data_IF_924420617775
#
_entry.id   IF_924420617775
#
_cell.length_a   1.000
_cell.length_b   1.000
_cell.length_c   1.000
_cell.angle_alpha   90.00
_cell.angle_beta   90.00
_cell.angle_gamma   90.00
#
_symmetry.space_group_name_H-M   'P 1'
#
loop_
_entity.id
_entity.type
_entity.pdbx_description
1 polymer ?
#
# COMPACT_ATOMS: atom_id res chain seq x y z
N UNK A 1 4.04 -2.20 9.94
CA UNK A 1 5.33 -2.40 10.44
C UNK A 1 5.99 -0.93 10.25
N UNK A 2 7.29 -0.59 11.18
CA UNK A 2 8.40 0.56 10.69
C UNK A 2 9.51 -0.01 10.08
N UNK A 3 10.41 0.49 9.12
CA UNK A 3 11.64 0.26 8.02
C UNK A 3 12.34 -0.72 9.05
N UNK A 4 12.94 -0.39 10.00
CA UNK A 4 13.80 -1.18 11.05
C UNK A 4 13.26 -2.83 11.80
N UNK A 5 11.83 -2.91 11.58
CA UNK A 5 11.21 -3.47 12.64
C UNK A 5 11.46 -5.21 11.25
N UNK A 6 11.00 -4.50 9.79
CA UNK A 6 10.91 -5.51 8.79
C UNK A 6 12.51 -5.62 7.73
N UNK A 7 12.87 -5.18 8.17
CA UNK A 7 14.61 -4.63 7.08
C UNK A 7 15.15 -5.88 6.78
N UNK A 8 14.44 -7.05 7.53
CA UNK A 8 15.42 -8.72 7.04
C UNK A 8 14.65 -9.11 5.84
N UNK A 9 13.09 -9.07 5.60
CA UNK A 9 12.34 -9.07 4.87
C UNK A 9 12.41 -8.71 3.72
N UNK A 10 13.46 -7.64 3.21
CA UNK A 10 13.25 -6.89 2.43
C UNK A 10 14.48 -7.42 1.86
N UNK A 11 14.77 -7.25 0.08
CA UNK A 11 16.08 -7.83 -1.09
C UNK A 11 17.40 -6.58 -0.23
N UNK A 12 18.41 -7.31 -0.90
CA UNK A 12 19.34 -6.03 -0.66
C UNK A 12 19.03 -4.54 -1.83
N UNK A 13 18.77 -4.78 -2.57
CA UNK A 13 18.61 -3.85 -3.13
C UNK A 13 17.17 -2.86 -2.70
N UNK A 14 16.09 -3.72 -2.39
CA UNK A 14 14.59 -2.49 -1.75
C UNK A 14 14.96 -2.24 -0.37
N UNK A 15 16.14 -2.99 0.73
CA UNK A 15 16.69 -2.43 1.56
C UNK A 15 17.48 -1.02 1.46
N UNK A 16 18.58 -0.70 0.48
CA UNK A 16 19.42 -0.77 -0.01
C UNK A 16 18.68 1.22 -0.34
N UNK A 17 17.63 0.94 -0.76
CA UNK A 17 16.75 2.21 -1.69
C UNK A 17 16.04 2.53 -0.33
N UNK A 18 15.39 1.62 0.10
CA UNK A 18 14.76 2.59 1.92
C UNK A 18 15.30 2.78 2.66
N UNK A 19 16.63 2.70 2.49
CA UNK A 19 17.35 3.54 3.55
C UNK A 19 17.54 4.65 2.97
N UNK A 20 18.25 4.85 1.80
CA UNK A 20 18.41 6.07 1.34
C UNK A 20 17.20 7.57 1.20
N UNK A 21 15.98 6.28 0.65
CA UNK A 21 14.63 7.00 0.99
C UNK A 21 14.20 7.88 2.21
N UNK A 22 14.29 7.17 3.49
CA UNK A 22 14.12 7.53 4.69
C UNK A 22 15.06 8.28 5.10
N UNK A 23 16.29 8.35 4.48
CA UNK A 23 17.64 9.20 4.92
C UNK A 23 17.01 10.58 4.03
N UNK A 24 16.50 10.70 3.01
CA UNK A 24 16.30 11.89 2.41
C UNK A 24 15.35 12.34 2.45
N UNK A 25 13.87 11.26 2.67
CA UNK A 25 13.01 12.80 3.28
C UNK A 25 12.84 12.70 4.55
N UNK A 26 13.21 12.16 5.85
CA UNK A 26 14.04 12.43 7.23
C UNK A 26 12.87 12.15 7.62
N UNK A 27 11.35 11.42 7.59
CA UNK A 27 10.28 10.90 7.81
C UNK A 27 10.66 9.07 7.93
N UNK A 28 9.61 8.08 9.00
CA UNK A 28 9.61 7.35 8.98
C UNK A 28 8.35 6.77 7.85
N UNK A 29 9.02 5.27 7.35
CA UNK A 29 8.74 4.68 6.34
C UNK A 29 7.91 3.30 7.27
N UNK A 30 6.77 3.21 6.55
CA UNK A 30 5.82 2.29 7.49
C UNK A 30 5.61 1.23 5.82
N UNK A 31 5.52 -0.15 6.74
CA UNK A 31 5.27 -1.32 5.58
C UNK A 31 3.80 -1.61 6.02
N UNK A 32 3.10 -2.10 4.60
CA UNK A 32 1.80 -3.32 5.20
C UNK A 32 1.40 -4.09 3.97
N UNK A 33 -0.12 -4.59 4.20
CA UNK A 33 0.10 -5.33 2.88
C UNK A 33 0.72 -7.21 3.42
N UNK A 34 1.18 -7.30 2.29
CA UNK A 34 1.88 -9.08 2.52
C UNK A 34 2.84 -9.00 3.08
N UNK A 35 3.67 -7.83 2.90
CA UNK A 35 4.91 -8.07 3.66
C UNK A 35 5.23 -7.88 5.33
N UNK A 36 4.00 -7.86 5.82
CA UNK A 36 4.08 -7.73 7.41
C UNK A 36 3.06 -9.49 7.92
N UNK A 37 3.00 -10.28 7.00
CA UNK A 37 2.32 -11.41 7.03
C UNK A 37 3.07 -12.62 6.87
N UNK A 38 2.74 -13.71 6.73
CA UNK A 38 3.71 -14.60 6.85
C UNK A 38 3.29 -15.22 5.07
N UNK A 39 2.76 -15.18 4.41
CA UNK A 39 2.09 -15.08 3.24
C UNK A 39 3.07 -14.72 2.27
N UNK A 40 4.21 -13.91 2.67
CA UNK A 40 5.21 -12.65 2.05
C UNK A 40 6.00 -13.48 1.36
N UNK A 41 6.59 -13.58 0.19
CA UNK A 41 7.22 -13.99 -1.27
C UNK A 41 8.08 -12.96 -1.66
N UNK A 42 9.01 -13.11 -0.54
CA UNK A 42 10.57 -11.97 -0.85
C UNK A 42 11.39 -11.71 -2.48
N UNK A 43 11.01 -10.74 -2.90
CA UNK A 43 11.35 -10.04 -4.27
C UNK A 43 10.30 -10.59 -4.78
N UNK A 44 9.01 -10.77 -4.86
CA UNK A 44 8.01 -11.00 -5.91
C UNK A 44 7.11 -10.40 -5.30
N UNK A 45 6.44 -10.51 -4.28
CA UNK A 45 5.13 -9.99 -3.98
C UNK A 45 5.23 -7.64 -3.45
N UNK A 46 4.09 -7.49 -4.11
CA UNK A 46 4.45 -6.18 -4.02
C UNK A 46 4.73 -5.32 -2.61
N UNK A 47 5.18 -4.81 -2.71
CA UNK A 47 5.65 -3.53 -1.11
C UNK A 47 4.61 -2.64 -1.10
N UNK A 48 3.89 -2.81 -0.41
CA UNK A 48 2.32 -1.21 0.14
C UNK A 48 3.57 -0.93 1.39
N UNK A 49 3.60 0.40 0.96
CA UNK A 49 4.79 1.55 1.62
C UNK A 49 3.90 2.89 1.94
N UNK A 50 4.05 3.06 3.43
CA UNK A 50 3.07 4.27 4.09
C UNK A 50 4.48 5.36 4.42
N UNK A 51 4.03 6.70 4.31
CA UNK A 51 4.66 7.78 4.64
C UNK A 51 3.34 8.69 5.40
N UNK A 52 3.62 8.83 6.84
CA UNK A 52 2.77 9.84 7.58
C UNK A 52 3.43 11.14 7.62
N UNK A 53 2.87 12.35 7.77
CA UNK A 53 3.54 13.84 6.90
C UNK A 53 2.60 14.92 8.14
N UNK A 54 3.44 15.26 8.33
CA UNK A 54 2.99 16.55 8.66
C UNK A 54 2.58 17.45 7.99
N UNK A 55 3.26 18.16 7.10
CA UNK A 55 3.01 18.81 5.58
C UNK A 55 3.19 17.67 4.30
N UNK A 56 2.25 17.26 3.80
CA UNK A 56 2.15 16.48 3.00
C UNK A 56 2.73 16.62 1.73
N UNK A 57 2.17 18.28 1.53
CA UNK A 57 2.64 18.56 0.12
C UNK A 57 4.24 18.49 -0.38
N UNK A 58 5.12 18.98 0.93
CA UNK A 58 6.65 19.08 0.83
C UNK A 58 7.08 17.80 0.81
N UNK A 59 5.87 16.52 1.66
CA UNK A 59 7.11 15.28 1.48
C UNK A 59 6.30 14.85 -0.04
N UNK A 60 5.65 15.42 -0.75
CA UNK A 60 5.02 14.58 -2.07
C UNK A 60 6.08 15.19 -2.87
N UNK A 61 6.75 16.56 -3.13
CA UNK A 61 8.17 17.30 -3.52
C UNK A 61 8.91 16.45 -3.47
N UNK A 62 9.88 16.38 -2.39
CA UNK A 62 11.16 15.47 -1.92
C UNK A 62 10.81 14.15 -2.51
N UNK A 63 9.52 13.14 -2.28
CA UNK A 63 9.47 12.05 -3.15
C UNK A 63 9.30 12.21 -4.15
N UNK A 64 9.01 12.61 -5.30
CA UNK A 64 8.95 13.46 -6.72
C UNK A 64 10.29 13.50 -7.26
N UNK A 65 11.21 14.28 -6.91
CA UNK A 65 12.31 14.64 -6.81
C UNK A 65 13.36 13.13 -6.38
N UNK A 66 13.15 12.42 -5.27
CA UNK A 66 14.19 11.33 -5.12
C UNK A 66 13.71 9.80 -6.01
N UNK A 67 12.33 9.65 -6.27
CA UNK A 67 12.06 8.90 -7.45
C UNK A 67 12.16 9.15 -9.14
N UNK A 68 12.44 10.82 -9.23
CA UNK A 68 12.84 11.00 -10.38
C UNK A 68 11.32 10.81 -11.57
N UNK A 69 9.94 11.14 -11.08
CA UNK A 69 9.09 10.44 -11.61
C UNK A 69 8.58 11.85 -12.22
N UNK A 70 8.06 12.35 -13.25
CA UNK A 70 7.52 13.28 -13.57
C UNK A 70 5.71 13.19 -13.36
N UNK A 71 5.45 11.71 -13.36
CA UNK A 71 3.87 11.20 -13.63
C UNK A 71 2.94 11.76 -12.41
N UNK A 72 2.29 12.61 -12.56
CA UNK A 72 1.15 13.02 -11.77
C UNK A 72 0.74 11.90 -11.03
N UNK A 73 0.51 12.34 -9.55
CA UNK A 73 0.09 11.60 -8.42
C UNK A 73 -1.01 11.42 -7.82
N UNK A 74 -1.29 10.23 -7.87
CA UNK A 74 -2.94 9.53 -7.78
C UNK A 74 -3.44 10.31 -6.15
N UNK A 75 -4.24 10.94 -6.43
CA UNK A 75 -5.28 11.08 -4.96
C UNK A 75 -5.89 10.21 -5.12
N UNK A 76 -5.79 9.84 -3.74
CA UNK A 76 -6.80 8.16 -3.28
C UNK A 76 -7.63 9.16 -1.68
N UNK A 77 -8.20 8.09 -1.49
CA UNK A 77 -9.39 8.20 -0.80
C UNK A 77 -9.58 6.79 -0.94
N UNK A 78 -9.35 7.05 1.22
CA UNK A 78 -9.51 5.59 2.03
C UNK A 78 -11.12 5.99 2.91
N UNK A 79 -11.71 4.84 2.95
CA UNK A 79 -12.61 5.17 4.03
C UNK A 79 -12.77 4.03 5.49
N UNK A 80 -12.12 4.82 6.56
CA UNK A 80 -11.96 3.68 7.61
C UNK A 80 -12.92 4.18 8.34
N UNK A 81 -13.69 3.74 9.13
CA UNK A 81 -15.53 4.07 10.23
C UNK A 81 -15.86 4.78 9.90
N UNK A 82 -16.41 4.84 8.44
CA UNK A 82 -17.18 6.47 8.13
C UNK A 82 -16.42 7.31 7.84
N UNK A 83 -14.59 7.73 7.81
CA UNK A 83 -13.90 8.73 8.06
C UNK A 83 -13.47 8.91 6.50
N UNK A 84 -13.44 9.66 6.12
CA UNK A 84 -12.37 9.52 4.69
C UNK A 84 -11.12 10.33 4.81
N UNK A 85 -10.28 9.33 4.88
CA UNK A 85 -8.76 9.67 4.77
C UNK A 85 -7.93 10.16 3.26
N UNK A 86 -7.65 10.96 3.11
CA UNK A 86 -7.21 11.27 1.80
C UNK A 86 -5.43 11.65 2.29
N UNK A 87 -5.17 11.07 0.77
CA UNK A 87 -3.47 10.64 0.67
C UNK A 87 -3.03 11.04 -0.60
N UNK A 88 -2.04 10.56 -1.03
CA UNK A 88 -1.58 10.84 -2.50
C UNK A 88 -0.48 9.53 -2.90
N UNK A 89 -0.67 8.88 -3.53
CA UNK A 89 -0.32 7.41 -3.58
C UNK A 89 0.74 7.68 -5.27
N UNK A 90 2.19 6.89 -5.01
CA UNK A 90 3.17 6.88 -6.23
C UNK A 90 2.89 5.12 -6.51
N UNK A 91 2.82 5.05 -8.23
CA UNK A 91 3.36 3.73 -8.45
C UNK A 91 5.17 4.19 -9.05
N UNK A 92 5.91 3.23 -7.73
CA UNK A 92 7.32 3.16 -8.73
C UNK A 92 7.76 1.55 -8.78
N UNK A 93 8.26 1.58 -9.93
CA UNK A 93 8.49 0.60 -11.02
C UNK A 93 9.71 0.25 -11.80
N UNK A 94 11.01 0.20 -11.27
CA UNK A 94 12.49 0.61 -11.94
C UNK A 94 12.63 -0.76 -12.01
N UNK A 95 12.76 -1.06 -13.34
CA UNK A 95 12.90 -2.40 -13.88
C UNK A 95 14.01 -2.00 -15.01
N UNK A 96 15.23 -1.64 -14.22
CA UNK A 96 16.39 -1.05 -14.80
C UNK A 96 17.09 -2.76 -15.18
N UNK A 97 17.83 -2.45 -16.64
CA UNK A 97 17.91 -3.85 -17.38
C UNK A 97 19.29 -4.53 -16.26
N UNK A 98 19.16 -5.71 -15.98
CA UNK A 98 19.98 -6.58 -14.67
C UNK A 98 19.93 -6.11 -12.93
N UNK A 99 19.15 -5.45 -12.79
CA UNK A 99 19.34 -5.23 -11.34
C UNK A 99 17.88 -5.38 -10.64
N UNK A 100 18.11 -6.52 -9.36
CA UNK A 100 16.91 -6.92 -8.95
C UNK A 100 15.46 -5.58 -8.81
N UNK A 101 14.82 -6.07 -9.59
CA UNK A 101 13.33 -5.02 -9.66
C UNK A 101 13.12 -4.30 -7.82
N UNK A 102 12.85 -3.55 -7.71
CA UNK A 102 12.20 -2.54 -6.74
C UNK A 102 10.92 -1.83 -7.22
N UNK A 103 9.85 -2.66 -6.72
CA UNK A 103 8.55 -2.75 -7.37
C UNK A 103 7.41 -2.42 -6.06
N UNK A 104 6.79 -1.17 -6.19
CA UNK A 104 6.12 -0.91 -4.43
C UNK A 104 5.12 0.59 -4.81
N UNK A 105 3.88 0.42 -4.38
CA UNK A 105 3.14 1.19 -4.50
C UNK A 105 3.48 2.00 -2.89
N UNK A 106 3.51 3.28 -3.04
CA UNK A 106 3.76 4.92 -1.95
C UNK A 106 2.90 5.70 -1.72
N UNK A 107 2.30 5.80 -0.80
CA UNK A 107 1.37 6.29 -0.22
C UNK A 107 1.34 6.98 1.03
N UNK A 108 1.08 8.24 1.08
CA UNK A 108 1.68 9.56 1.60
C UNK A 108 0.28 9.77 2.24
N UNK A 109 0.21 10.15 3.23
CA UNK A 109 -0.63 10.63 4.54
C UNK A 109 -1.09 11.49 5.34
N UNK A 110 -1.62 12.35 6.02
CA UNK A 110 -1.63 13.12 7.54
C UNK A 110 -0.75 12.56 8.09
N UNK A 111 0.27 12.90 9.27
CA UNK A 111 0.24 11.90 10.74
C UNK A 111 -1.08 11.55 11.05
N UNK A 112 -2.21 12.82 11.32
CA UNK A 112 -3.05 12.14 12.65
C UNK A 112 -3.93 10.96 12.35
N UNK A 113 -3.59 10.54 10.87
CA UNK A 113 -4.35 9.41 10.57
C UNK A 113 -3.10 7.77 11.16
N UNK A 114 -2.24 8.23 11.29
CA UNK A 114 -1.05 7.03 11.42
C UNK A 114 -1.77 6.14 12.45
N UNK A 115 -2.27 6.64 13.84
CA UNK A 115 -2.74 5.33 14.54
C UNK A 115 -3.56 4.77 13.97
N UNK A 116 -4.89 4.93 12.99
CA UNK A 116 -6.03 4.32 12.44
C UNK A 116 -4.85 3.64 11.34
N UNK A 117 -4.21 3.42 10.63
CA UNK A 117 -3.83 2.67 9.67
C UNK A 117 -2.76 1.71 10.78
N UNK A 118 -2.07 1.50 11.69
CA UNK A 118 -1.19 0.73 12.77
C UNK A 118 -2.27 -0.14 13.11
N UNK A 119 -3.39 0.38 13.74
CA UNK A 119 -4.53 -0.08 14.15
C UNK A 119 -5.29 -1.58 13.21
N UNK A 120 -5.31 -0.79 12.09
CA UNK A 120 -5.67 -1.61 10.66
C UNK A 120 -4.52 -2.53 10.15
N UNK A 121 -3.31 -1.89 9.96
CA UNK A 121 -1.92 -2.89 9.47
C UNK A 121 -1.73 -4.37 10.68
N UNK A 122 -1.88 -3.82 12.04
CA UNK A 122 -1.89 -4.72 12.92
C UNK A 122 -2.85 -5.95 12.83
N UNK A 123 -4.33 -5.58 12.85
CA UNK A 123 -5.67 -6.26 12.50
C UNK A 123 -5.68 -7.46 10.75
N UNK A 124 -5.02 -6.72 9.65
CA UNK A 124 -4.34 -7.90 8.68
C UNK A 124 -3.25 -8.53 9.08
N UNK A 125 -2.19 -8.42 9.84
CA UNK A 125 -1.21 -9.58 9.78
C UNK A 125 -1.76 -10.40 11.08
N UNK A 126 -3.19 -10.12 11.67
CA UNK A 126 -3.61 -11.37 12.02
C UNK A 126 -4.83 -12.17 11.36
N UNK A 127 -3.98 -12.72 10.72
CA UNK A 127 -4.85 -13.85 9.78
C UNK A 127 -4.68 -15.30 10.35
N UNK A 128 -6.24 -15.95 10.23
CA UNK A 128 -5.96 -17.01 10.33
C UNK A 128 -5.23 -18.48 9.87
N UNK A 129 -4.38 -19.11 10.38
CA UNK A 129 -3.71 -20.11 9.71
C UNK A 129 -4.15 -20.83 8.09
N UNK A 130 -5.20 -21.20 8.08
CA UNK A 130 -6.16 -21.25 6.94
C UNK A 130 -5.87 -20.64 6.06
N UNK A 131 -6.24 -19.03 6.45
CA UNK A 131 -5.84 -17.20 5.48
C UNK A 131 -4.60 -17.87 5.02
N UNK A 132 -3.59 -18.00 5.41
CA UNK A 132 -2.11 -17.79 5.43
C UNK A 132 -1.87 -19.08 4.31
N UNK A 133 -2.53 -20.30 4.56
CA UNK A 133 -2.17 -21.11 3.77
C UNK A 133 -2.87 -21.47 2.37
N UNK A 134 -3.86 -20.74 2.07
CA UNK A 134 -4.57 -20.35 1.04
C UNK A 134 -3.71 -19.21 0.26
N UNK A 135 -3.32 -18.10 0.48
CA UNK A 135 -2.55 -16.83 0.23
C UNK A 135 -1.37 -17.68 -0.28
N UNK A 136 -0.59 -18.31 0.61
CA UNK A 136 0.68 -19.21 0.09
C UNK A 136 0.40 -19.96 -1.13
N UNK A 137 -0.65 -20.67 -1.12
CA UNK A 137 -0.72 -21.99 -2.64
C UNK A 137 -1.37 -20.50 -3.66
N UNK A 138 -2.08 -19.60 -3.56
CA UNK A 138 -2.55 -19.23 -4.55
C UNK A 138 -1.24 -18.46 -5.30
N UNK A 139 -0.48 -17.88 -4.29
CA UNK A 139 0.90 -17.30 -4.85
C UNK A 139 2.08 -17.92 -5.33
N UNK A 140 1.93 -19.32 -4.75
CA UNK A 140 2.96 -20.51 -5.82
C UNK A 140 2.49 -20.91 -6.95
N UNK A 141 1.05 -20.86 -7.23
CA UNK A 141 0.46 -21.34 -8.88
C UNK A 141 1.07 -19.96 -9.57
N UNK A 142 0.46 -18.15 -8.99
CA UNK A 142 0.86 -17.41 -9.80
C UNK A 142 2.61 -17.36 -9.78
N UNK A 143 3.58 -17.14 -8.86
CA UNK A 143 4.83 -16.92 -9.09
C UNK A 143 5.04 -17.89 -9.51
N UNK A 144 5.42 -19.26 -9.17
CA UNK A 144 6.30 -20.38 -9.22
C UNK A 144 5.76 -21.26 -10.36
N UNK A 145 4.75 -21.44 -10.82
CA UNK A 145 4.15 -22.43 -11.25
C UNK A 145 3.67 -21.78 -12.73
N UNK A 146 3.20 -20.18 -12.50
CA UNK A 146 2.31 -19.70 -14.03
C UNK A 146 0.83 -20.54 -14.26
N UNK A 147 0.43 -21.08 -13.54
CA UNK A 147 -0.47 -22.07 -13.74
C UNK A 147 -2.29 -20.90 -13.84
N UNK A 148 -1.96 -19.82 -13.32
CA UNK A 148 -3.17 -18.97 -12.90
C UNK A 148 -2.60 -17.79 -13.58
N UNK A 149 -2.81 -16.91 -14.14
CA UNK A 149 -2.68 -14.95 -14.25
C UNK A 149 -3.24 -14.18 -13.46
N UNK A 150 -2.64 -13.13 -13.79
CA UNK A 150 -2.71 -12.18 -12.92
C UNK A 150 -4.03 -11.61 -12.17
N UNK A 151 -5.06 -11.82 -13.65
CA UNK A 151 -6.58 -11.51 -13.34
C UNK A 151 -7.52 -12.39 -11.96
N UNK A 152 -6.97 -13.90 -12.64
CA UNK A 152 -7.33 -15.10 -11.73
C UNK A 152 -7.05 -15.21 -10.75
N UNK A 153 -5.32 -14.35 -10.19
CA UNK A 153 -4.72 -14.59 -8.83
C UNK A 153 -5.63 -13.17 -8.41
N UNK A 154 -5.64 -12.21 -8.85
CA UNK A 154 -6.49 -10.94 -7.81
C UNK A 154 -7.96 -11.22 -7.85
N UNK A 155 -8.74 -12.31 -8.75
CA UNK A 155 -10.17 -12.72 -8.21
C UNK A 155 -10.12 -13.47 -7.33
N UNK A 156 -9.09 -14.25 -7.17
CA UNK A 156 -9.17 -15.10 -5.60
C UNK A 156 -8.53 -14.45 -4.42
N UNK A 157 -7.85 -13.66 -4.83
CA UNK A 157 -7.20 -13.01 -3.68
C UNK A 157 -8.75 -12.10 -2.96
N UNK A 158 -9.46 -11.64 -3.92
CA UNK A 158 -9.86 -10.60 -3.42
C UNK A 158 -11.15 -11.61 -2.87
N UNK A 159 -11.89 -12.48 -3.45
CA UNK A 159 -13.00 -12.93 -3.44
C UNK A 159 -12.62 -13.43 -1.39
N UNK A 160 -11.85 -14.55 -1.29
CA UNK A 160 -10.85 -14.58 0.02
C UNK A 160 -11.06 -13.61 0.90
N UNK A 161 -10.45 -12.64 0.45
CA UNK A 161 -10.38 -11.37 1.38
C UNK A 161 -11.71 -10.91 1.51
N UNK A 162 -12.60 -10.52 0.76
CA UNK A 162 -13.93 -10.43 1.21
C UNK A 162 -14.59 -11.35 1.94
N UNK A 163 -14.21 -12.68 2.10
CA UNK A 163 -15.16 -13.73 3.09
C UNK A 163 -14.84 -13.66 4.32
N UNK A 164 -13.24 -12.91 4.41
CA UNK A 164 -12.56 -13.27 5.98
C UNK A 164 -12.67 -12.37 6.53
N UNK A 165 -13.19 -10.78 5.77
CA UNK A 165 -12.32 -9.89 6.79
C UNK A 165 -13.54 -9.09 7.54
N UNK A 166 -14.38 -9.39 7.82
CA UNK A 166 -15.67 -8.96 8.55
C UNK A 166 -16.11 -7.70 8.00
N UNK A 167 -16.13 -7.38 6.73
CA UNK A 167 -16.90 -5.69 5.99
C UNK A 167 -15.42 -4.71 6.38
N UNK A 168 -14.15 -5.09 6.64
CA UNK A 168 -12.94 -4.57 6.70
C UNK A 168 -11.89 -4.57 5.71
N UNK A 169 -12.50 -3.92 4.21
CA UNK A 169 -11.95 -3.60 3.54
C UNK A 169 -11.62 -2.29 3.13
N UNK A 170 -10.06 -1.56 2.86
CA UNK A 170 -10.04 -0.39 3.20
C UNK A 170 -9.82 -0.35 1.31
N UNK A 171 -11.06 -0.18 1.14
CA UNK A 171 -11.52 0.55 -0.30
C UNK A 171 -10.56 1.90 -1.05
N UNK A 172 -9.63 1.82 -1.43
CA UNK A 172 -8.81 2.66 -2.46
C UNK A 172 -9.64 2.91 -3.45
N UNK A 173 -10.15 4.11 -3.51
CA UNK A 173 -10.36 4.93 -4.39
C UNK A 173 -10.13 5.95 -5.08
N UNK A 174 -9.70 6.48 -6.42
CA UNK A 174 -9.48 7.37 -6.76
C UNK A 174 -10.34 8.36 -6.80
N UNK A 175 -10.32 9.86 -6.79
CA UNK A 175 -11.15 10.86 -7.23
C UNK A 175 -12.03 10.76 -7.94
N UNK A 176 -12.20 10.34 -8.61
CA UNK A 176 -13.13 10.28 -9.84
C UNK A 176 -14.51 9.30 -8.88
N UNK A 177 -13.95 7.79 -8.96
CA UNK A 177 -14.62 6.88 -8.11
C UNK A 177 -15.44 7.75 -7.03
N UNK A 178 -14.14 7.94 -5.81
CA UNK A 178 -14.93 8.94 -5.00
C UNK A 178 -16.01 9.44 -4.87
N UNK A 179 -16.00 10.54 -6.19
CA UNK A 179 -16.63 11.77 -6.39
C UNK A 179 -18.17 11.06 -7.07
N UNK A 180 -18.28 10.09 -7.57
CA UNK A 180 -19.65 8.83 -8.30
C UNK A 180 -20.35 8.27 -6.78
N UNK A 181 -19.08 7.70 -5.79
CA UNK A 181 -19.71 7.41 -4.77
C UNK A 181 -20.42 8.37 -3.78
N UNK A 182 -19.72 8.89 -3.47
CA UNK A 182 -20.04 9.38 -2.34
C UNK A 182 -20.88 10.65 -2.65
N UNK A 183 -21.37 11.67 -3.32
CA UNK A 183 -21.88 12.56 -4.01
C UNK A 183 -23.33 11.78 -3.91
N UNK A 184 -23.45 10.96 -3.95
CA UNK A 184 -24.23 9.16 -4.55
C UNK A 184 -24.95 8.73 -3.01
N UNK A 185 -24.06 9.09 -2.12
CA UNK A 185 -24.33 8.84 -0.52
C UNK A 185 -24.27 9.59 0.33
N UNK A 186 -23.76 10.73 0.52
CA UNK A 186 -23.62 11.83 0.83
C UNK A 186 -23.66 12.83 0.39
N UNK A 187 -24.90 13.52 -0.32
CA UNK A 187 -25.21 14.79 -0.64
C UNK A 187 -24.84 16.15 -0.12
N UNK A 188 -24.66 15.83 1.37
CA UNK A 188 -24.49 16.96 2.39
C UNK A 188 -23.08 17.04 2.80
N UNK A 189 -22.05 15.83 2.54
CA UNK A 189 -20.64 16.26 2.89
C UNK A 189 -20.45 17.66 1.81
N UNK A 190 -19.87 18.56 2.39
CA UNK A 190 -18.72 19.47 1.85
C UNK A 190 -17.93 18.86 1.84
N UNK A 191 -17.26 18.58 0.90
CA UNK A 191 -15.61 18.06 0.69
C UNK A 191 -14.80 19.04 1.43
N UNK A 192 -14.04 19.68 2.07
CA UNK A 192 -12.75 20.23 2.80
C UNK A 192 -11.88 20.23 1.90
N UNK A 193 -12.18 20.04 0.32
CA UNK A 193 -10.89 19.83 -0.25
C UNK A 193 -9.93 20.58 0.02
N UNK A 194 -9.48 21.76 1.07
CA UNK A 194 -8.50 22.45 0.95
C UNK A 194 -7.25 21.95 0.27
N UNK A 195 -7.41 22.14 -1.37
CA UNK A 195 -6.21 21.79 -2.00
C UNK A 195 -4.95 22.51 -1.40
#
# INVERSE_FOLDING_TARGET
>A
MEFEEIKYKLTKSQHDFFYELKKYIELPIYFMGSIIRYDYYKGYSDLDVMIFSPNINSTKIKIRHFLNVEKKDKIIFLHINKKPISGYKFYYNNSLKGEKKVDFDLTIFKENSKNTFLIMSKKQADMSFLCIIYFLIIKTLYYHIGIIDKHMYKNLKDFFWESNNNGFNPIFVDYNEYKNIYKKNYPNVKCMINL
#
